data_IF_978297405772
#
_entry.id   IF_978297405772
#
_cell.length_a   1.000
_cell.length_b   1.000
_cell.length_c   1.000
_cell.angle_alpha   90.00
_cell.angle_beta   90.00
_cell.angle_gamma   90.00
#
_symmetry.space_group_name_H-M   'P 1'
#
loop_
_entity.id
_entity.type
_entity.pdbx_description
1 polymer ?
#
# COMPACT_ATOMS: atom_id res chain seq x y z
N UNK A 1 6.47 24.66 -9.47
CA UNK A 1 5.57 24.96 -8.18
C UNK A 1 6.25 24.21 -7.10
N UNK A 2 6.23 25.36 -5.85
CA UNK A 2 6.62 24.25 -4.97
C UNK A 2 5.05 23.85 -4.54
N UNK A 3 5.15 22.24 -4.35
CA UNK A 3 3.60 21.40 -3.80
C UNK A 3 3.81 21.50 -2.36
N UNK A 4 3.55 21.89 -1.73
CA UNK A 4 2.67 22.17 -0.34
C UNK A 4 2.43 20.78 0.26
N UNK A 5 3.31 20.61 1.52
CA UNK A 5 3.45 19.53 1.90
C UNK A 5 2.23 19.56 2.87
N UNK A 6 0.78 18.98 3.25
CA UNK A 6 0.10 18.70 4.30
C UNK A 6 0.42 18.57 5.64
N UNK A 7 1.50 17.91 5.74
CA UNK A 7 1.88 17.44 7.46
C UNK A 7 3.25 18.03 8.06
N UNK A 8 3.35 18.29 9.30
CA UNK A 8 4.69 19.56 9.79
C UNK A 8 5.23 17.63 9.64
N UNK A 9 6.75 18.64 9.48
CA UNK A 9 7.97 17.50 9.56
C UNK A 9 7.60 16.89 10.53
N UNK A 10 7.59 17.22 12.04
CA UNK A 10 7.48 15.86 13.12
C UNK A 10 6.13 14.79 13.01
N UNK A 11 5.81 14.77 12.07
CA UNK A 11 4.46 14.16 12.14
C UNK A 11 4.58 13.09 10.46
N UNK A 12 3.64 11.62 11.09
CA UNK A 12 3.91 11.15 9.39
C UNK A 12 2.56 11.17 8.98
N UNK A 13 2.35 11.10 7.46
CA UNK A 13 1.50 11.27 6.72
C UNK A 13 0.61 10.12 6.46
N UNK A 14 1.10 8.56 7.16
CA UNK A 14 0.37 7.91 7.07
C UNK A 14 -0.18 6.80 8.61
N UNK A 15 -0.19 8.15 9.63
CA UNK A 15 -0.06 7.98 10.64
C UNK A 15 -2.04 8.18 11.04
N UNK A 16 -2.88 6.96 10.37
CA UNK A 16 -4.34 7.01 10.55
C UNK A 16 -5.08 6.34 11.75
N UNK A 17 -5.83 7.10 11.80
CA UNK A 17 -6.88 6.90 13.01
C UNK A 17 -7.63 5.11 12.54
N UNK A 18 -8.15 4.77 13.15
CA UNK A 18 -8.87 3.29 12.92
C UNK A 18 -10.28 3.94 12.01
N UNK A 19 -10.96 4.99 12.71
CA UNK A 19 -12.22 5.69 11.59
C UNK A 19 -11.73 5.85 10.48
N UNK A 20 -10.57 6.50 9.86
CA UNK A 20 -10.06 6.91 9.11
C UNK A 20 -10.03 5.43 7.92
N UNK A 21 -9.29 4.51 8.49
CA UNK A 21 -9.16 2.85 8.20
C UNK A 21 -10.22 2.47 7.51
N UNK A 22 -11.06 2.26 8.56
CA UNK A 22 -12.66 1.90 8.70
C UNK A 22 -13.63 2.51 7.35
N UNK A 23 -13.15 3.93 7.25
CA UNK A 23 -14.43 4.80 6.00
C UNK A 23 -13.32 4.72 5.05
N UNK A 24 -12.26 5.22 4.75
CA UNK A 24 -11.76 5.21 3.97
C UNK A 24 -11.12 3.79 3.01
N UNK A 25 -11.10 2.81 3.80
CA UNK A 25 -9.91 1.94 3.22
C UNK A 25 -11.29 0.06 3.24
N UNK A 26 -11.41 0.42 4.32
CA UNK A 26 -12.36 -1.14 4.50
C UNK A 26 -14.00 -1.28 4.05
N UNK A 27 -14.34 -0.03 4.35
CA UNK A 27 -15.58 0.50 3.42
C UNK A 27 -15.81 -0.26 2.11
N UNK A 28 -14.89 1.10 1.18
CA UNK A 28 -15.09 0.92 0.32
C UNK A 28 -15.07 -1.01 -0.63
N UNK A 29 -14.19 -1.82 0.20
CA UNK A 29 -13.52 -3.09 -0.20
C UNK A 29 -14.66 -4.05 0.07
N UNK A 30 -15.59 -3.32 1.14
CA UNK A 30 -16.48 -4.72 2.07
C UNK A 30 -18.12 -4.57 1.10
N UNK A 31 -18.09 -4.07 0.23
CA UNK A 31 -19.07 -4.04 -0.93
C UNK A 31 -18.60 -5.10 -1.98
N UNK A 32 -17.94 -5.34 -1.90
CA UNK A 32 -17.60 -6.57 -2.97
C UNK A 32 -17.39 -8.12 -2.20
N UNK A 33 -18.14 -9.30 -2.32
CA UNK A 33 -18.69 -10.14 -1.99
C UNK A 33 -17.67 -11.18 -2.47
N UNK A 34 -16.78 -11.02 -3.07
CA UNK A 34 -15.22 -11.93 -2.96
C UNK A 34 -14.02 -11.78 -2.11
N UNK A 35 -14.49 -10.85 -0.97
CA UNK A 35 -13.31 -10.32 -0.08
C UNK A 35 -13.85 -10.86 0.86
N UNK A 36 -12.76 -11.22 2.43
CA UNK A 36 -13.44 -11.78 3.29
C UNK A 36 -12.35 -10.90 4.32
N UNK A 37 -13.19 -10.07 5.18
CA UNK A 37 -12.29 -9.16 5.33
C UNK A 37 -11.99 -9.71 7.16
N UNK A 38 -11.13 -9.31 7.56
CA UNK A 38 -10.49 -9.13 8.88
C UNK A 38 -9.91 -8.13 9.31
N UNK A 39 -9.59 -7.62 10.37
CA UNK A 39 -8.88 -6.45 11.13
C UNK A 39 -8.40 -7.10 11.85
N UNK A 40 -6.98 -6.66 12.29
CA UNK A 40 -6.29 -7.30 13.31
C UNK A 40 -5.43 -5.92 13.77
N UNK A 41 -5.11 -6.30 14.78
CA UNK A 41 -3.85 -5.51 16.10
C UNK A 41 -3.44 -6.51 17.08
N UNK A 42 -1.98 -6.67 17.09
CA UNK A 42 -0.76 -7.24 17.36
C UNK A 42 -1.51 -8.99 17.20
N UNK A 43 -2.06 -8.98 15.61
CA UNK A 43 -1.98 -10.35 15.16
C UNK A 43 -3.27 -10.88 15.55
N UNK A 44 -4.11 -10.08 16.63
CA UNK A 44 -5.35 -10.98 16.98
C UNK A 44 -6.40 -9.86 16.41
N UNK A 45 -7.79 -10.57 15.88
CA UNK A 45 -8.18 -10.22 15.12
C UNK A 45 -9.54 -9.53 15.97
N UNK A 46 -9.37 -8.26 15.55
CA UNK A 46 -10.52 -7.34 16.72
C UNK A 46 -11.84 -7.06 16.18
N UNK A 47 -12.83 -6.64 17.08
CA UNK A 47 -13.64 -5.95 16.85
C UNK A 47 -13.82 -4.68 16.21
N UNK A 48 -14.81 -4.02 14.67
CA UNK A 48 -14.98 -3.23 14.82
C UNK A 48 -14.66 -1.68 15.09
N UNK A 49 -15.69 -2.16 16.36
CA UNK A 49 -15.38 -0.92 17.38
C UNK A 49 -14.68 -1.24 18.65
N UNK A 50 -13.57 -1.74 18.13
CA UNK A 50 -12.16 -1.58 19.29
C UNK A 50 -11.46 -0.31 19.18
N UNK A 51 -10.98 -0.26 20.40
CA UNK A 51 -9.97 1.05 20.58
C UNK A 51 -8.82 0.39 20.22
N UNK A 52 -8.55 -0.91 20.18
CA UNK A 52 -7.22 -1.21 19.64
C UNK A 52 -6.92 -0.81 18.12
N UNK A 53 -5.38 -0.09 17.58
CA UNK A 53 -5.18 0.33 16.76
C UNK A 53 -5.27 -0.90 15.78
N UNK A 54 -6.08 -0.49 14.93
CA UNK A 54 -6.14 -1.17 13.52
C UNK A 54 -4.50 -1.29 12.97
N UNK A 55 -3.70 -2.63 12.63
CA UNK A 55 -2.61 -3.29 12.51
C UNK A 55 -2.22 -3.12 10.93
N UNK A 56 -3.11 -4.58 10.77
CA UNK A 56 -3.21 -5.29 9.89
C UNK A 56 -5.16 -5.18 9.13
N UNK A 57 -5.08 -5.25 8.14
CA UNK A 57 -6.23 -5.80 7.14
C UNK A 57 -6.18 -6.96 5.98
N UNK A 58 -6.61 -8.02 6.69
CA UNK A 58 -6.55 -9.09 5.41
C UNK A 58 -8.06 -8.88 4.57
N UNK A 59 -7.69 -9.17 3.44
CA UNK A 59 -8.86 -9.10 2.24
C UNK A 59 -8.89 -10.48 1.69
N UNK A 60 -8.78 -11.88 1.99
CA UNK A 60 -8.96 -13.22 2.15
C UNK A 60 -9.02 -14.12 3.37
N UNK A 61 -9.78 -13.39 3.93
CA UNK A 61 -9.82 -14.55 5.19
C UNK A 61 -8.55 -14.70 6.23
N UNK A 62 -8.81 -15.89 6.40
CA UNK A 62 -7.47 -17.01 7.02
C UNK A 62 -6.42 -17.02 6.06
N UNK A 63 -6.47 -16.68 4.87
CA UNK A 63 -5.59 -16.98 3.48
C UNK A 63 -4.40 -15.99 4.17
N UNK A 64 -4.63 -14.98 4.37
CA UNK A 64 -3.85 -14.28 4.28
C UNK A 64 -2.52 -13.95 3.12
N UNK A 65 -3.03 -14.01 2.34
CA UNK A 65 -2.11 -13.78 1.08
C UNK A 65 -2.67 -12.41 0.30
N UNK A 66 -3.41 -11.86 0.70
CA UNK A 66 -3.70 -10.23 0.22
C UNK A 66 -4.44 -9.63 2.16
N UNK A 67 -3.03 -8.65 1.96
CA UNK A 67 -3.74 -8.11 2.73
C UNK A 67 -2.77 -6.74 3.22
N UNK A 68 -3.21 -6.10 3.98
CA UNK A 68 -2.59 -4.60 4.22
C UNK A 68 -1.83 -4.26 5.51
N UNK A 69 -0.34 -4.08 5.60
CA UNK A 69 -0.32 -3.59 7.47
C UNK A 69 -0.13 -1.79 7.26
N UNK A 70 -0.87 -1.13 8.71
CA UNK A 70 -0.46 0.35 8.30
C UNK A 70 0.92 0.47 9.36
N UNK A 71 1.39 1.08 9.75
CA UNK A 71 3.07 1.20 10.29
C UNK A 71 2.48 2.65 10.07
N UNK A 72 3.01 3.70 10.71
CA UNK A 72 2.90 4.95 10.86
C UNK A 72 3.50 5.95 9.83
N UNK A 73 4.78 5.31 9.72
CA UNK A 73 5.77 5.87 8.85
C UNK A 73 6.14 5.06 7.32
N UNK A 74 5.24 3.55 7.31
CA UNK A 74 5.01 2.66 6.29
C UNK A 74 3.97 2.46 6.22
N UNK A 75 3.42 2.11 5.14
CA UNK A 75 2.05 1.22 4.81
C UNK A 75 2.49 0.19 3.80
N UNK A 76 2.21 -1.12 3.57
CA UNK A 76 2.62 -1.73 2.98
C UNK A 76 1.62 -2.70 2.45
N UNK A 77 1.50 -3.21 1.37
CA UNK A 77 0.20 -4.26 0.72
C UNK A 77 0.94 -5.27 0.78
N UNK A 78 0.69 -6.64 0.90
CA UNK A 78 1.13 -8.04 0.80
C UNK A 78 0.56 -8.27 -0.01
N UNK A 79 0.71 -9.10 -1.41
CA UNK A 79 -0.01 -10.21 -2.61
C UNK A 79 0.92 -11.26 -2.45
N UNK A 80 0.66 -12.02 -2.06
CA UNK A 80 0.88 -13.59 -2.24
C UNK A 80 2.56 -13.21 -1.22
N UNK A 81 3.76 -13.44 -2.13
CA UNK A 81 4.63 -12.99 -1.57
C UNK A 81 5.53 -11.60 -2.07
N UNK A 82 4.83 -10.98 -2.52
CA UNK A 82 5.54 -9.87 -3.11
C UNK A 82 4.35 -8.70 -2.00
N UNK A 83 5.61 -7.44 -1.42
CA UNK A 83 5.15 -6.32 -1.06
C UNK A 83 5.40 -5.13 -1.70
N UNK A 84 4.64 -4.52 -2.13
CA UNK A 84 4.38 -2.86 -1.98
C UNK A 84 4.71 -2.19 -1.03
N UNK A 85 5.83 -1.41 -1.00
CA UNK A 85 6.14 0.00 0.35
C UNK A 85 5.61 0.84 -0.14
N UNK A 86 5.13 1.44 1.14
CA UNK A 86 4.38 3.34 0.46
C UNK A 86 5.49 3.65 1.79
N UNK A 87 6.08 4.77 1.22
CA UNK A 87 7.31 5.20 2.67
C UNK A 87 7.18 6.58 2.82
N UNK A 88 6.50 7.12 3.94
CA UNK A 88 6.69 8.49 4.82
C UNK A 88 7.87 8.99 3.73
N UNK A 89 7.85 10.15 2.95
CA UNK A 89 8.58 10.91 2.34
C UNK A 89 9.72 11.44 3.45
N UNK A 90 9.35 11.57 4.59
CA UNK A 90 10.69 12.07 5.68
C UNK A 90 11.26 10.86 6.13
N UNK A 91 10.60 10.34 6.24
CA UNK A 91 11.15 8.49 6.50
C UNK A 91 12.02 7.61 5.62
N UNK A 92 12.49 8.09 4.19
CA UNK A 92 12.99 7.21 3.17
C UNK A 92 14.47 7.37 3.58
N UNK A 93 15.00 8.84 4.25
CA UNK A 93 16.25 8.83 4.51
C UNK A 93 16.37 7.49 5.61
N UNK A 94 15.52 6.95 6.63
CA UNK A 94 15.89 5.70 7.50
C UNK A 94 15.76 4.53 6.84
N UNK A 95 15.72 4.56 5.29
CA UNK A 95 15.49 3.17 4.93
C UNK A 95 17.18 2.91 4.21
N UNK A 96 17.35 1.67 4.06
CA UNK A 96 18.39 1.25 3.51
C UNK A 96 18.43 0.22 2.58
N UNK A 97 19.18 0.15 1.44
CA UNK A 97 18.99 -1.27 0.29
C UNK A 97 18.69 -2.42 0.87
N UNK A 98 18.87 -2.54 1.95
CA UNK A 98 18.51 -4.16 2.61
C UNK A 98 16.85 -3.89 3.04
N UNK A 99 16.42 -2.53 3.54
CA UNK A 99 15.15 -3.19 4.13
C UNK A 99 13.94 -2.56 2.73
N UNK A 100 15.07 -2.01 1.76
CA UNK A 100 13.94 -2.34 0.61
C UNK A 100 14.26 -3.20 -0.53
N UNK A 101 15.18 -3.94 -0.22
CA UNK A 101 15.92 -5.42 -1.39
C UNK A 101 14.32 -6.12 -2.12
N UNK A 102 14.27 -6.49 -2.99
CA UNK A 102 13.06 -7.55 -3.75
C UNK A 102 11.63 -6.77 -3.03
N UNK A 103 11.66 -5.75 -2.66
CA UNK A 103 10.45 -4.95 -2.35
C UNK A 103 9.96 -4.06 -3.84
N UNK A 104 8.75 -3.51 -3.64
CA UNK A 104 8.27 -2.47 -4.93
C UNK A 104 8.33 -1.74 -3.90
N UNK A 105 8.75 -0.49 -4.54
CA UNK A 105 8.55 1.02 -3.09
C UNK A 105 8.14 2.03 -4.26
N UNK A 106 7.19 2.31 -3.36
CA UNK A 106 6.68 3.92 -4.53
C UNK A 106 6.99 5.55 -3.92
N UNK A 107 7.62 5.80 -5.33
CA UNK A 107 8.65 6.99 -4.99
C UNK A 107 7.92 8.39 -5.52
N UNK A 108 6.60 8.22 -5.39
CA UNK A 108 5.60 9.21 -5.54
C UNK A 108 5.98 10.00 -4.18
N UNK A 109 5.31 11.31 -4.30
CA UNK A 109 5.12 12.17 -3.09
C UNK A 109 3.48 12.01 -2.16
N UNK A 110 3.82 11.06 -0.66
CA UNK A 110 2.39 10.96 0.02
C UNK A 110 2.25 12.28 0.79
N UNK A 111 2.94 13.25 1.37
CA UNK A 111 3.18 14.39 2.19
C UNK A 111 2.28 15.12 1.70
N UNK A 112 1.73 15.13 0.29
CA UNK A 112 0.84 15.95 -0.60
C UNK A 112 -0.29 15.54 -0.86
N UNK A 113 -1.12 14.48 -0.15
CA UNK A 113 -2.23 13.73 0.05
C UNK A 113 -2.53 13.52 1.34
N UNK A 114 -3.73 14.23 1.16
CA UNK A 114 -4.83 14.05 2.68
C UNK A 114 -4.68 12.34 3.21
N UNK A 115 -4.96 12.24 4.37
CA UNK A 115 -5.23 10.45 4.53
C UNK A 115 -5.92 9.96 3.92
N UNK A 116 -7.20 10.51 3.20
CA UNK A 116 -8.79 10.00 2.94
C UNK A 116 -8.19 9.89 1.45
N UNK A 117 -7.28 10.41 1.02
CA UNK A 117 -6.78 10.50 -0.61
C UNK A 117 -5.50 9.12 -0.59
N UNK A 118 -4.79 9.11 0.22
CA UNK A 118 -3.65 8.29 1.13
C UNK A 118 -4.68 6.71 0.82
N UNK A 119 -5.08 6.61 1.36
CA UNK A 119 -6.16 5.24 2.10
C UNK A 119 -7.33 5.12 0.76
N UNK A 120 -7.74 6.08 0.02
CA UNK A 120 -8.97 5.67 -1.34
C UNK A 120 -7.75 5.25 -2.41
N UNK A 121 -6.41 5.96 -2.46
CA UNK A 121 -5.47 5.41 -3.18
C UNK A 121 -5.21 3.64 -2.97
N UNK A 122 -4.63 3.18 -1.72
CA UNK A 122 -4.45 1.84 -1.36
C UNK A 122 -5.93 0.83 -1.68
N UNK A 123 -6.66 1.74 -1.00
CA UNK A 123 -8.21 0.79 -1.62
C UNK A 123 -8.08 0.88 -2.98
N UNK A 124 -8.16 1.42 -3.47
CA UNK A 124 -8.17 1.36 -5.40
C UNK A 124 -7.09 0.17 -6.14
N UNK A 125 -5.96 0.26 -5.11
CA UNK A 125 -5.16 -0.62 -5.61
C UNK A 125 -5.40 -1.82 -5.34
N UNK A 126 -5.71 -2.48 -4.02
CA UNK A 126 -6.29 -3.48 -3.41
C UNK A 126 -7.25 -3.80 -4.11
N UNK A 127 -8.44 -3.22 -4.49
CA UNK A 127 -8.96 -3.26 -5.17
C UNK A 127 -8.98 -4.68 -6.63
N UNK A 128 -8.05 -4.26 -7.17
CA UNK A 128 -7.44 -4.58 -8.21
C UNK A 128 -6.58 -5.75 -7.94
N UNK A 129 -6.25 -5.94 -6.88
CA UNK A 129 -5.28 -7.36 -6.23
C UNK A 129 -6.32 -8.45 -6.08
N UNK A 130 -7.87 -8.02 -5.97
CA UNK A 130 -8.84 -9.24 -5.49
C UNK A 130 -8.65 -10.22 -6.39
N UNK A 131 -8.91 -11.40 -6.19
CA UNK A 131 -8.93 -12.53 -6.99
C UNK A 131 -7.02 -13.06 -7.66
N UNK A 132 -6.69 -12.04 -7.56
CA UNK A 132 -5.33 -12.21 -8.71
C UNK A 132 -4.29 -13.78 -7.84
N UNK A 133 -3.99 -14.87 -9.05
CA UNK A 133 -3.36 -16.13 -8.34
C UNK A 133 -2.16 -15.85 -8.85
N UNK A 134 -1.54 -15.06 -9.42
CA UNK A 134 0.11 -15.04 -10.03
C UNK A 134 -0.11 -13.48 -10.38
N UNK A 135 1.84 -13.29 -9.82
CA UNK A 135 2.42 -11.94 -9.53
C UNK A 135 3.32 -12.22 -9.77
N UNK A 136 3.75 -11.24 -10.87
CA UNK A 136 5.57 -11.15 -11.33
C UNK A 136 5.49 -9.63 -11.61
N UNK A 137 6.84 -9.10 -10.67
CA UNK A 137 7.58 -7.76 -10.93
C UNK A 137 8.55 -7.62 -11.71
N UNK A 138 8.82 -7.35 -12.89
CA UNK A 138 9.62 -6.44 -13.41
C UNK A 138 10.56 -4.97 -12.72
N UNK A 139 11.55 -4.88 -12.78
CA UNK A 139 11.89 -3.76 -12.25
C UNK A 139 12.94 -2.78 -13.17
N UNK A 140 13.12 -1.79 -13.59
CA UNK A 140 14.12 -0.96 -14.21
C UNK A 140 14.64 -0.14 -13.36
N UNK A 141 16.12 -0.12 -13.08
CA UNK A 141 17.09 0.61 -11.99
C UNK A 141 16.66 2.61 -12.49
N UNK A 142 16.41 2.97 -11.96
CA UNK A 142 15.94 4.57 -12.20
C UNK A 142 17.76 5.47 -12.34
N UNK A 143 17.64 6.82 -12.64
CA UNK A 143 18.89 7.43 -12.49
C UNK A 143 18.29 7.90 -10.84
N UNK A 144 19.64 7.81 -9.60
CA UNK A 144 18.96 8.40 -8.78
C UNK A 144 19.00 10.07 -8.99
N UNK A 145 17.85 10.45 -9.07
CA UNK A 145 17.86 12.18 -8.94
C UNK A 145 17.85 12.72 -7.89
N UNK A 146 17.27 12.03 -6.64
CA UNK A 146 17.63 12.31 -5.36
C UNK A 146 18.06 11.56 -4.25
N UNK A 147 19.20 12.39 -3.16
CA UNK A 147 19.91 11.32 -2.02
C UNK A 147 19.40 10.50 -1.71
N UNK A 148 18.57 9.45 -2.56
CA UNK A 148 18.37 8.26 -1.58
C UNK A 148 19.29 7.59 -1.09
N UNK A 149 19.13 6.80 0.45
CA UNK A 149 20.14 5.80 0.85
C UNK A 149 19.67 4.77 -0.05
N UNK A 150 19.09 4.46 -0.59
CA UNK A 150 18.70 2.79 -1.73
C UNK A 150 18.48 3.56 -2.98
N UNK A 151 18.69 2.48 -3.65
CA UNK A 151 18.30 2.56 -5.25
C UNK A 151 16.96 2.74 -5.38
N UNK A 152 16.86 3.41 -6.16
CA UNK A 152 15.28 3.59 -7.00
C UNK A 152 14.87 2.81 -7.97
N UNK A 153 14.07 2.41 -8.24
CA UNK A 153 13.15 1.61 -9.70
C UNK A 153 12.29 1.77 -10.22
N UNK A 154 12.01 1.43 -10.94
CA UNK A 154 10.62 1.73 -12.06
C UNK A 154 10.16 0.21 -12.01
N UNK A 155 8.80 0.21 -11.84
CA UNK A 155 7.77 -1.50 -11.48
C UNK A 155 6.97 -1.43 -12.43
N UNK A 156 7.34 -2.33 -13.09
CA UNK A 156 5.89 -3.33 -13.72
C UNK A 156 5.14 -4.50 -13.43
N UNK A 157 4.41 -4.22 -12.05
CA UNK A 157 3.73 -5.30 -11.20
C UNK A 157 2.51 -5.99 -12.29
N UNK A 158 3.15 -6.89 -12.50
CA UNK A 158 2.10 -7.74 -13.44
C UNK A 158 1.73 -9.37 -12.55
N UNK A 159 -0.29 -8.77 -12.68
CA UNK A 159 -1.03 -9.58 -11.94
C UNK A 159 -1.96 -10.67 -13.14
N UNK A 160 -1.81 -11.70 -12.61
CA UNK A 160 -3.15 -12.65 -13.59
C UNK A 160 -4.13 -12.63 -12.46
N UNK A 161 -5.50 -12.08 -12.65
CA UNK A 161 -6.37 -12.56 -11.90
C UNK A 161 -7.59 -13.18 -12.74
N UNK A 162 -8.38 -13.27 -11.76
CA UNK A 162 -9.99 -14.23 -12.33
C UNK A 162 -10.69 -12.93 -12.36
N UNK A 163 -10.15 -12.19 -13.39
CA UNK A 163 -11.05 -10.83 -13.72
C UNK A 163 -11.02 -10.88 -15.38
N UNK A 164 -12.39 -10.50 -15.79
CA UNK A 164 -12.89 -10.32 -17.73
C UNK A 164 -12.35 -9.13 -18.49
N UNK A 165 -11.34 -7.99 -17.51
CA UNK A 165 -11.33 -7.31 -18.12
C UNK A 165 -9.26 -6.79 -17.64
N UNK A 166 -8.81 -6.32 -18.69
CA UNK A 166 -7.22 -5.78 -18.70
C UNK A 166 -7.55 -4.47 -18.10
N UNK A 167 -6.70 -3.98 -17.60
CA UNK A 167 -6.56 -2.49 -16.77
C UNK A 167 -5.02 -2.50 -16.22
N UNK A 168 -4.79 -1.42 -16.97
CA UNK A 168 -3.44 -0.98 -16.56
C UNK A 168 -3.57 0.20 -15.55
N UNK A 169 -2.87 0.77 -14.55
CA UNK A 169 -2.70 1.51 -13.68
C UNK A 169 -1.17 2.38 -13.38
N UNK A 170 -0.99 3.11 -12.95
CA UNK A 170 -0.11 4.20 -12.95
C UNK A 170 -0.19 4.88 -11.82
N UNK A 171 1.06 4.65 -10.59
CA UNK A 171 1.25 4.82 -9.79
C UNK A 171 2.76 5.73 -9.70
N UNK A 172 2.79 7.05 -10.33
CA UNK A 172 4.08 6.92 -10.06
C UNK A 172 4.98 6.23 -11.24
N UNK A 173 6.15 5.56 -9.99
CA UNK A 173 6.96 4.75 -10.58
C UNK A 173 6.93 3.20 -10.63
N UNK A 174 5.25 2.94 -10.53
CA UNK A 174 4.88 1.78 -10.03
C UNK A 174 3.80 1.20 -11.12
N UNK A 175 3.77 0.55 -12.20
CA UNK A 175 2.73 0.59 -13.43
C UNK A 175 1.88 -1.17 -12.69
N UNK A 176 0.52 -1.24 -12.87
CA UNK A 176 0.08 -2.57 -12.05
C UNK A 176 -0.50 -2.74 -14.06
N UNK A 177 -0.18 -3.69 -14.07
CA UNK A 177 -0.96 -4.40 -15.31
C UNK A 177 -1.95 -5.95 -14.64
N UNK A 178 -2.95 -5.78 -14.92
CA UNK A 178 -4.06 -6.52 -14.58
C UNK A 178 -4.25 -7.52 -16.22
N UNK A 179 -3.87 -8.97 -15.87
CA UNK A 179 -3.98 -9.39 -17.38
C UNK A 179 -5.34 -10.38 -17.14
#
# INVERSE_FOLDING_TARGET
MRIEELYPETDWCMKFTNEEILKYFVEPLSMNSDVDIRVLSDDEEIPKDSDKQIETVCLDGEKQELFINFLECQTSIFIMDTEIMFIDDNAKKNYTSSDTAYNVVYEGNLRCMTHKEILEMLAEIISYCIGTYEIYVEEEKMDNLNHSSYQTFKYDVNLKANKSEKKKLNYNNIYINIE
#
